data_IF_736778481256
#
_entry.id   IF_736778481256
#
_cell.length_a   1.000
_cell.length_b   1.000
_cell.length_c   1.000
_cell.angle_alpha   90.00
_cell.angle_beta   90.00
_cell.angle_gamma   90.00
#
_symmetry.space_group_name_H-M   'P 1'
#
loop_
_entity.id
_entity.type
_entity.pdbx_description
1 polymer ?
#
# COMPACT_ATOMS: atom_id res chain seq x y z
N UNK A 1 -7.40 19.53 16.01
CA UNK A 1 -6.90 18.23 16.43
C UNK A 1 -8.18 17.70 16.54
N UNK A 2 -7.72 16.65 16.06
CA UNK A 2 -8.75 15.38 15.97
C UNK A 2 -8.95 14.67 17.01
N UNK A 3 -9.00 15.53 18.42
CA UNK A 3 -8.85 14.51 20.12
C UNK A 3 -10.08 15.07 20.85
N UNK A 4 -11.08 15.77 19.80
CA UNK A 4 -11.84 15.62 20.87
C UNK A 4 -12.93 14.22 21.49
N UNK A 5 -12.59 14.34 22.59
CA UNK A 5 -13.62 13.31 23.52
C UNK A 5 -14.55 12.44 23.00
N UNK A 6 -15.50 13.46 22.46
CA UNK A 6 -17.11 12.94 22.01
C UNK A 6 -16.66 11.82 20.47
N UNK A 7 -15.26 11.96 19.77
CA UNK A 7 -15.04 10.80 19.09
C UNK A 7 -14.31 9.94 19.30
N UNK A 8 -14.18 9.42 20.39
CA UNK A 8 -12.71 9.08 21.08
C UNK A 8 -12.95 7.22 20.53
N UNK A 9 -14.35 6.73 20.99
CA UNK A 9 -14.97 5.68 20.30
C UNK A 9 -14.49 5.46 18.94
N UNK A 10 -15.09 6.28 18.23
CA UNK A 10 -14.87 5.87 16.44
C UNK A 10 -13.41 6.22 16.30
N UNK A 11 -12.77 6.80 16.89
CA UNK A 11 -11.19 6.81 16.51
C UNK A 11 -10.63 5.48 17.25
N UNK A 12 -10.56 4.86 18.08
CA UNK A 12 -10.12 3.78 19.01
C UNK A 12 -10.50 2.48 17.83
N UNK A 13 -11.63 2.49 17.41
CA UNK A 13 -12.61 1.49 16.27
C UNK A 13 -11.97 2.06 14.65
N UNK A 14 -11.52 2.73 14.36
CA UNK A 14 -10.28 3.54 13.34
C UNK A 14 -8.69 2.73 13.70
N UNK A 15 -8.43 3.08 14.68
CA UNK A 15 -7.19 2.48 14.79
C UNK A 15 -7.11 1.10 15.35
N UNK A 16 -7.97 0.62 16.04
CA UNK A 16 -7.66 -0.88 16.12
C UNK A 16 -8.31 -1.92 14.99
N UNK A 17 -8.93 -0.79 13.91
CA UNK A 17 -9.28 -1.55 12.51
C UNK A 17 -7.85 -1.10 11.41
N UNK A 18 -6.89 -0.76 11.87
CA UNK A 18 -5.66 -0.12 11.11
C UNK A 18 -4.67 -1.39 11.13
N UNK A 19 -3.92 -1.42 10.20
CA UNK A 19 -2.55 -2.39 10.19
C UNK A 19 -1.79 -1.65 9.65
N UNK A 20 -0.24 -2.05 11.25
CA UNK A 20 0.68 -1.72 10.68
C UNK A 20 1.88 -2.88 9.84
N UNK A 21 2.40 -2.36 9.57
CA UNK A 21 3.37 -3.66 8.34
C UNK A 21 3.71 -4.19 9.12
N UNK A 22 4.23 -5.20 8.85
CA UNK A 22 4.37 -6.44 9.19
C UNK A 22 6.40 -7.44 8.72
N UNK A 23 6.73 -8.02 9.30
CA UNK A 23 7.74 -8.54 8.95
C UNK A 23 7.58 -10.16 7.82
N UNK A 24 8.10 -9.83 6.77
CA UNK A 24 7.82 -10.73 5.56
C UNK A 24 9.22 -10.78 4.89
N UNK A 25 9.06 -12.35 4.25
CA UNK A 25 10.05 -12.87 3.54
C UNK A 25 9.51 -13.11 1.99
N UNK A 26 7.86 -13.23 2.00
CA UNK A 26 7.03 -13.60 0.67
C UNK A 26 6.74 -12.16 0.78
N UNK A 27 7.12 -12.44 -1.54
CA UNK A 27 7.39 -10.83 -2.22
C UNK A 27 5.90 -10.50 -2.02
N UNK A 28 5.71 -9.03 -2.10
CA UNK A 28 4.34 -8.14 -1.85
C UNK A 28 4.60 -6.94 -2.41
N UNK A 29 3.47 -6.86 -3.64
CA UNK A 29 3.62 -5.70 -4.49
C UNK A 29 1.95 -4.80 -3.93
N UNK A 30 2.57 -3.22 -3.43
CA UNK A 30 1.59 -2.31 -3.76
C UNK A 30 1.52 -1.61 -4.99
N UNK A 31 0.71 -1.27 -5.66
CA UNK A 31 0.28 -0.91 -6.42
C UNK A 31 -0.89 0.73 -5.92
N UNK A 32 -0.42 1.81 -6.69
CA UNK A 32 -1.51 2.93 -6.46
C UNK A 32 -1.71 4.06 -7.34
N UNK A 33 -2.93 4.66 -7.46
CA UNK A 33 -2.52 5.88 -8.59
C UNK A 33 -2.16 7.60 -7.98
N UNK A 34 -1.15 8.20 -8.73
CA UNK A 34 -0.84 9.24 -8.26
C UNK A 34 -1.80 10.43 -8.12
N UNK A 35 -2.94 10.34 -8.87
CA UNK A 35 -3.87 11.42 -8.89
C UNK A 35 -5.10 10.78 -8.31
N UNK A 36 -5.12 10.14 -7.27
CA UNK A 36 -6.33 9.13 -6.14
C UNK A 36 -6.63 10.71 -5.33
N UNK A 37 -8.17 10.81 -5.62
CA UNK A 37 -8.81 11.72 -4.80
C UNK A 37 -9.40 11.08 -3.44
N UNK A 38 -9.68 9.67 -3.68
CA UNK A 38 -10.48 9.07 -2.75
C UNK A 38 -9.84 8.48 -1.32
N UNK A 39 -8.34 7.75 -1.87
CA UNK A 39 -7.56 7.42 -0.88
C UNK A 39 -6.18 8.25 -1.52
N UNK A 40 -5.64 8.78 -0.52
CA UNK A 40 -4.08 9.44 -0.74
C UNK A 40 -3.28 8.38 -1.26
N UNK A 41 -2.80 8.54 -2.18
CA UNK A 41 -0.99 7.77 -2.13
C UNK A 41 -0.44 7.69 -1.23
N UNK A 42 -0.12 8.71 -0.51
CA UNK A 42 0.72 8.85 0.47
C UNK A 42 0.67 7.82 1.61
N UNK A 43 -0.54 7.45 2.03
CA UNK A 43 -0.78 5.51 2.50
C UNK A 43 0.02 4.62 2.41
N UNK A 44 -0.36 4.36 0.87
CA UNK A 44 0.61 3.37 -0.04
C UNK A 44 2.33 3.77 0.79
N UNK A 45 2.64 4.87 0.37
CA UNK A 45 3.96 5.05 0.41
C UNK A 45 4.72 4.70 1.97
N UNK A 46 3.80 5.09 2.99
CA UNK A 46 3.94 5.36 4.15
C UNK A 46 3.62 3.81 4.46
N UNK A 47 2.94 2.81 4.28
CA UNK A 47 3.30 1.65 4.35
C UNK A 47 4.62 0.75 3.71
N UNK A 48 4.79 1.27 2.23
CA UNK A 48 6.13 0.83 1.86
C UNK A 48 7.34 0.94 2.66
N UNK A 49 7.47 2.16 3.50
CA UNK A 49 8.46 2.81 4.21
C UNK A 49 8.73 1.67 5.20
N UNK A 50 7.28 1.47 6.09
CA UNK A 50 6.65 1.46 7.46
C UNK A 50 7.37 -0.31 6.93
N UNK A 51 6.77 -1.09 5.96
CA UNK A 51 7.97 -2.43 5.84
C UNK A 51 9.40 -2.48 5.95
N UNK A 52 10.17 -1.94 5.31
CA UNK A 52 11.30 -1.27 5.08
C UNK A 52 11.90 -1.02 6.44
N UNK A 53 11.24 -0.16 7.64
CA UNK A 53 11.67 -0.12 8.58
C UNK A 53 11.49 -1.07 9.53
N UNK A 54 10.60 -2.15 9.26
CA UNK A 54 10.58 -3.38 9.69
C UNK A 54 11.42 -4.37 9.84
N UNK A 55 12.35 -3.64 8.40
CA UNK A 55 13.49 -4.91 8.17
C UNK A 55 13.36 -5.77 6.89
N UNK A 56 11.73 -5.56 6.49
CA UNK A 56 11.69 -5.94 5.35
C UNK A 56 13.01 -5.70 4.06
N UNK A 57 13.40 -7.12 3.19
CA UNK A 57 14.71 -6.66 2.24
C UNK A 57 13.79 -5.96 1.30
N UNK A 58 14.38 -4.92 0.64
CA UNK A 58 13.86 -4.28 -0.49
C UNK A 58 13.48 -5.40 -1.67
N UNK A 59 13.85 -6.04 -1.88
CA UNK A 59 13.83 -7.24 -2.76
C UNK A 59 13.03 -8.15 -2.44
N UNK A 60 12.02 -8.09 -1.41
CA UNK A 60 10.72 -8.88 -1.06
C UNK A 60 9.69 -7.60 -0.69
N UNK A 61 9.26 -6.26 -1.37
CA UNK A 61 8.39 -5.77 -0.63
C UNK A 61 8.61 -4.65 -2.49
N UNK A 62 7.99 -4.43 -3.08
CA UNK A 62 7.56 -3.43 -4.23
C UNK A 62 6.30 -2.66 -4.00
N UNK A 63 7.01 -1.23 -4.66
CA UNK A 63 5.60 -0.36 -4.66
C UNK A 63 5.63 0.12 -5.91
N UNK A 64 4.64 0.09 -6.69
CA UNK A 64 4.38 1.00 -8.39
C UNK A 64 3.36 2.33 -8.27
N UNK A 65 3.92 3.44 -8.01
CA UNK A 65 2.95 4.24 -8.35
C UNK A 65 2.20 4.08 -9.92
N UNK A 66 0.97 4.81 -9.95
CA UNK A 66 0.62 4.44 -11.32
C UNK A 66 0.12 6.29 -11.76
N UNK A 67 1.45 6.99 -12.85
CA UNK A 67 1.07 8.68 -13.03
C UNK A 67 -0.04 8.93 -13.67
N UNK A 68 -0.63 9.69 -12.73
CA UNK A 68 -1.75 10.55 -13.25
C UNK A 68 -3.33 9.12 -13.15
N UNK A 69 -2.97 8.13 -12.63
CA UNK A 69 -4.38 7.66 -12.57
C UNK A 69 -4.47 8.16 -11.06
N UNK A 70 -6.15 8.30 -11.21
CA UNK A 70 -7.10 8.20 -10.25
C UNK A 70 -7.68 6.89 -9.23
N UNK A 71 -8.80 6.69 -8.16
CA UNK A 71 -9.04 5.58 -7.60
C UNK A 71 -9.23 4.68 -8.68
N UNK A 72 -10.64 5.09 -9.71
CA UNK A 72 -11.53 4.50 -10.52
C UNK A 72 -10.54 3.89 -12.29
N UNK A 73 -9.65 5.15 -11.95
CA UNK A 73 -8.61 4.84 -13.69
C UNK A 73 -7.30 3.80 -13.32
N UNK A 74 -6.96 3.36 -11.59
CA UNK A 74 -5.75 2.47 -11.16
C UNK A 74 -6.18 0.98 -11.57
N UNK A 75 -7.11 0.83 -12.00
CA UNK A 75 -7.66 -0.43 -11.54
C UNK A 75 -7.42 -1.29 -12.74
N UNK A 76 -7.37 -1.23 -13.86
CA UNK A 76 -6.81 -1.45 -14.68
C UNK A 76 -5.53 -1.94 -15.20
N UNK A 77 -4.68 -0.51 -14.88
CA UNK A 77 -3.01 -0.62 -14.87
C UNK A 77 -2.59 -1.97 -13.83
N UNK A 78 -3.16 -0.84 -12.74
CA UNK A 78 -2.65 -1.98 -11.65
C UNK A 78 -3.16 -3.59 -11.85
N UNK A 79 -4.29 -3.97 -12.50
CA UNK A 79 -3.93 -5.55 -12.48
C UNK A 79 -3.20 -5.73 -13.36
N UNK A 80 -2.73 -5.01 -15.09
CA UNK A 80 -1.44 -5.58 -15.81
C UNK A 80 -0.67 -5.37 -14.80
N UNK A 81 -0.20 -4.37 -14.11
CA UNK A 81 1.28 -4.34 -13.16
C UNK A 81 1.15 -5.92 -12.25
N UNK A 82 0.27 -6.00 -11.75
CA UNK A 82 0.24 -7.16 -10.82
C UNK A 82 0.57 -8.83 -11.57
N UNK A 83 -0.24 -8.93 -12.49
CA UNK A 83 0.15 -9.96 -13.59
C UNK A 83 1.07 -9.96 -14.09
N UNK A 84 1.99 -8.67 -14.66
CA UNK A 84 3.85 -8.74 -15.27
C UNK A 84 4.72 -8.97 -14.02
N UNK A 85 3.71 -8.67 -12.47
CA UNK A 85 4.88 -9.01 -11.88
C UNK A 85 4.94 -10.52 -11.27
N UNK A 86 3.81 -11.12 -11.62
CA UNK A 86 3.72 -12.60 -11.09
C UNK A 86 4.70 -13.49 -11.67
N UNK A 87 4.47 -13.22 -13.19
CA UNK A 87 5.16 -13.55 -13.97
C UNK A 87 6.95 -13.50 -13.72
N UNK A 88 7.18 -12.23 -13.73
CA UNK A 88 8.59 -11.67 -12.92
C UNK A 88 9.19 -12.40 -11.97
N UNK A 89 7.79 -12.94 -11.01
CA UNK A 89 8.40 -13.68 -9.92
C UNK A 89 8.60 -15.36 -10.20
N UNK A 90 7.48 -15.86 -11.17
CA UNK A 90 7.57 -17.00 -11.45
C UNK A 90 9.04 -17.75 -12.65
N UNK A 91 9.91 -16.04 -13.31
CA UNK A 91 10.72 -16.50 -14.35
C UNK A 91 12.04 -16.53 -13.62
N UNK A 92 11.87 -15.49 -12.17
CA UNK A 92 12.99 -15.58 -11.09
C UNK A 92 13.25 -16.57 -10.50
N UNK A 93 12.80 -18.07 -10.61
CA UNK A 93 12.72 -19.41 -9.61
C UNK A 93 13.53 -20.39 -10.83
#
# INVERSE_FOLDING_TARGET
SNTNPKFSSVISSLNNNSIAAWKTNIPTLITHGTADTYVPEQISINMYDDFLDKGVDQSKITYIAIPGAGHNTAVIPSGVATFNWFISLNNAQ
#
